data_IF_945574393150
#
_entry.id   IF_945574393150
#
_cell.length_a   1.000
_cell.length_b   1.000
_cell.length_c   1.000
_cell.angle_alpha   90.00
_cell.angle_beta   90.00
_cell.angle_gamma   90.00
#
_symmetry.space_group_name_H-M   'P 1'
#
loop_
_entity.id
_entity.type
_entity.pdbx_description
1 polymer ?
#
# COMPACT_ATOMS: atom_id res chain seq x y z
N UNK A 1 -0.89 -18.65 -11.81
CA UNK A 1 -1.78 -16.99 -11.91
C UNK A 1 -1.39 -16.27 -12.89
N UNK A 2 -1.91 -15.44 -13.38
CA UNK A 2 -1.29 -14.31 -14.46
C UNK A 2 -0.81 -13.22 -14.04
N UNK A 3 0.48 -12.87 -14.53
CA UNK A 3 0.59 -11.59 -14.26
C UNK A 3 -0.28 -10.43 -13.75
N UNK A 4 -1.23 -10.25 -14.21
CA UNK A 4 -2.68 -9.03 -14.34
C UNK A 4 -3.01 -9.51 -12.08
N UNK A 5 -3.27 -10.91 -12.61
CA UNK A 5 -3.73 -11.32 -11.15
C UNK A 5 -2.59 -11.64 -9.72
N UNK A 6 -1.31 -11.42 -10.61
CA UNK A 6 -0.45 -10.68 -9.26
C UNK A 6 -0.46 -9.91 -9.28
N UNK A 7 -0.20 -8.68 -10.02
CA UNK A 7 -0.29 -7.19 -9.53
C UNK A 7 -1.87 -7.10 -9.12
N UNK A 8 -2.59 -7.40 -9.41
CA UNK A 8 -3.88 -7.21 -8.41
C UNK A 8 -3.84 -7.97 -6.64
N UNK A 9 -3.20 -8.86 -6.70
CA UNK A 9 -3.13 -9.54 -5.48
C UNK A 9 -2.17 -8.92 -4.65
N UNK A 10 -0.77 -8.22 -5.24
CA UNK A 10 -0.20 -7.38 -4.85
C UNK A 10 -0.95 -6.15 -4.23
N UNK A 11 -1.33 -5.24 -4.90
CA UNK A 11 -2.02 -3.94 -4.64
C UNK A 11 -3.09 -4.26 -3.09
N UNK A 12 -4.07 -5.54 -3.45
CA UNK A 12 -4.90 -5.93 -2.62
C UNK A 12 -4.42 -6.01 -1.00
N UNK A 13 -2.57 -6.99 -1.07
CA UNK A 13 -2.26 -7.33 0.00
C UNK A 13 -1.60 -5.90 1.03
N UNK A 14 -1.34 -4.62 -0.26
CA UNK A 14 -0.69 -3.24 0.17
C UNK A 14 -2.05 -2.45 0.90
N UNK A 15 -3.41 -2.48 0.29
CA UNK A 15 -4.47 -2.16 0.96
C UNK A 15 -5.05 -2.66 2.00
N UNK A 16 -4.74 -4.31 2.23
CA UNK A 16 -5.37 -4.51 3.52
C UNK A 16 -3.90 -4.31 4.58
N UNK A 17 -2.57 -4.47 4.76
CA UNK A 17 -1.93 -4.49 4.98
C UNK A 17 -1.54 -2.91 5.99
N UNK A 18 -1.24 -1.84 5.04
CA UNK A 18 -1.30 -0.50 5.00
C UNK A 18 -2.80 0.55 5.27
N UNK A 19 -3.76 0.29 4.60
CA UNK A 19 -5.23 0.35 5.21
C UNK A 19 -5.49 -0.31 6.00
N UNK A 20 -5.79 -1.22 6.34
CA UNK A 20 -6.23 -2.15 7.66
C UNK A 20 -5.50 -1.89 8.58
N UNK A 21 -4.34 -1.83 8.92
CA UNK A 21 -2.95 -1.27 10.15
C UNK A 21 -3.13 -0.18 10.63
N UNK A 22 -3.56 0.93 9.38
CA UNK A 22 -3.94 2.17 9.84
C UNK A 22 -5.09 2.13 10.20
N UNK A 23 -5.90 1.71 9.61
CA UNK A 23 -7.65 1.72 10.12
C UNK A 23 -7.20 1.38 11.71
N UNK A 24 -6.84 0.20 12.52
CA UNK A 24 -6.69 -0.36 13.53
C UNK A 24 -5.90 0.70 14.42
N UNK A 25 -4.53 1.17 13.77
CA UNK A 25 -3.96 2.21 14.84
C UNK A 25 -4.86 3.58 15.06
N UNK A 26 -5.59 4.24 14.33
CA UNK A 26 -6.36 5.15 14.25
C UNK A 26 -7.71 4.79 15.11
N UNK A 27 -8.11 3.73 15.14
CA UNK A 27 -9.71 3.31 16.05
C UNK A 27 -8.89 2.72 17.31
N UNK A 28 -7.65 2.35 17.51
CA UNK A 28 -7.21 2.23 19.13
C UNK A 28 -6.26 3.53 19.37
N UNK A 29 -6.40 4.28 19.11
CA UNK A 29 -5.56 5.63 19.34
C UNK A 29 -6.23 6.65 20.37
N UNK A 30 -7.67 6.22 20.19
CA UNK A 30 -8.20 7.11 20.96
C UNK A 30 -8.45 8.53 20.45
N UNK A 31 -7.78 8.64 19.95
CA UNK A 31 -8.41 9.75 18.29
C UNK A 31 -9.35 10.53 18.54
N UNK A 32 -10.26 11.40 18.63
CA UNK A 32 -11.83 11.97 18.23
C UNK A 32 -11.85 13.36 18.04
N UNK A 33 -11.18 13.62 16.77
CA UNK A 33 -10.89 14.77 15.79
C UNK A 33 -12.67 14.93 15.38
N UNK A 34 -12.72 16.09 15.60
CA UNK A 34 -14.25 16.99 14.49
C UNK A 34 -14.18 16.30 12.81
N UNK A 35 -12.52 16.36 12.64
CA UNK A 35 -12.26 16.08 11.15
C UNK A 35 -11.01 14.79 11.14
N UNK A 36 -11.89 13.70 11.21
CA UNK A 36 -11.14 12.63 11.23
C UNK A 36 -10.36 12.05 9.75
N UNK A 37 -11.26 12.63 8.94
CA UNK A 37 -10.28 12.72 7.56
C UNK A 37 -8.86 13.06 7.57
N UNK A 38 -8.32 14.27 8.54
CA UNK A 38 -7.22 14.60 8.67
C UNK A 38 -6.11 13.30 8.92
N UNK A 39 -6.54 12.36 9.73
CA UNK A 39 -6.15 11.12 10.39
C UNK A 39 -6.41 9.58 8.89
N UNK A 40 -7.40 9.74 8.42
CA UNK A 40 -7.09 8.96 7.34
C UNK A 40 -6.52 9.52 5.85
N UNK A 41 -6.65 10.51 5.57
CA UNK A 41 -5.79 10.88 4.64
C UNK A 41 -4.17 10.42 4.47
N UNK A 42 -3.97 10.81 5.41
CA UNK A 42 -1.90 10.33 5.53
C UNK A 42 -2.03 8.71 5.38
N UNK A 43 -2.81 7.92 5.59
CA UNK A 43 -2.94 6.70 5.69
C UNK A 43 -3.45 5.93 4.17
N UNK A 44 -4.33 6.96 3.98
CA UNK A 44 -4.80 6.46 2.01
C UNK A 44 -3.16 7.26 1.35
N UNK A 45 -2.45 8.28 1.26
CA UNK A 45 -1.17 8.65 1.41
C UNK A 45 0.16 7.66 1.23
N UNK A 46 -0.55 6.98 2.19
CA UNK A 46 0.47 5.56 2.87
C UNK A 46 0.69 4.46 1.62
N UNK A 47 -0.85 4.19 1.56
CA UNK A 47 -1.02 3.14 0.70
C UNK A 47 -0.80 3.09 -0.87
N UNK A 48 -0.72 4.67 -0.96
CA UNK A 48 -0.68 5.43 -2.54
C UNK A 48 0.83 5.34 -3.02
N UNK A 49 1.63 5.90 -2.04
CA UNK A 49 2.86 5.75 -2.36
C UNK A 49 4.01 3.96 -2.17
N UNK A 50 3.00 3.25 -1.40
CA UNK A 50 3.50 1.54 -1.12
C UNK A 50 3.19 1.06 -2.33
N UNK A 51 2.01 0.84 -2.50
CA UNK A 51 1.15 0.72 -4.40
C UNK A 51 2.17 1.20 -5.04
N UNK A 52 2.78 2.21 -5.61
CA UNK A 52 3.32 2.78 -6.73
C UNK A 52 4.86 2.25 -6.66
N UNK A 53 5.57 2.30 -5.49
CA UNK A 53 6.62 1.37 -5.07
C UNK A 53 7.15 0.37 -4.73
N UNK A 54 6.01 -0.68 -4.57
CA UNK A 54 6.21 -2.24 -4.96
C UNK A 54 5.83 -2.14 -6.15
N UNK A 55 5.30 -1.82 -6.88
CA UNK A 55 5.21 -1.78 -8.38
C UNK A 55 6.34 -1.74 -9.15
N UNK A 56 6.91 -0.06 -8.93
CA UNK A 56 8.43 0.42 -8.90
C UNK A 56 9.58 -0.81 -9.57
N UNK A 57 9.76 -1.39 -7.46
CA UNK A 57 10.27 -2.40 -7.26
C UNK A 57 10.66 -3.33 -8.31
N UNK A 58 9.59 -4.22 -8.69
CA UNK A 58 8.73 -5.78 -9.57
C UNK A 58 9.46 -5.27 -10.76
N UNK A 59 9.12 -3.75 -11.37
CA UNK A 59 9.56 -3.86 -12.58
C UNK A 59 11.09 -3.36 -12.73
N UNK A 60 11.32 -2.82 -11.85
CA UNK A 60 13.05 -2.67 -11.95
C UNK A 60 13.94 -3.82 -11.79
N UNK A 61 13.34 -5.02 -11.12
CA UNK A 61 13.79 -5.95 -11.14
C UNK A 61 13.74 -7.26 -12.12
N UNK A 62 12.37 -7.02 -12.74
CA UNK A 62 12.61 -8.08 -14.42
C UNK A 62 13.29 -7.22 -15.53
N UNK A 63 13.70 -5.68 -14.98
CA UNK A 63 14.34 -5.27 -16.00
C UNK A 63 15.88 -5.47 -15.81
N UNK A 64 16.60 -5.96 -14.64
CA UNK A 64 17.74 -6.60 -14.74
C UNK A 64 17.66 -8.28 -14.94
N UNK A 65 17.55 -8.26 -15.96
CA UNK A 65 18.69 -10.01 -16.80
C UNK A 65 19.88 -9.62 -16.98
N UNK A 66 20.52 -10.41 -15.79
CA UNK A 66 22.14 -10.14 -15.35
C UNK A 66 22.04 -10.79 -17.49
N UNK A 67 23.61 -9.50 -17.68
CA UNK A 67 24.48 -9.93 -18.84
C UNK A 67 25.21 -11.28 -17.94
N UNK A 68 24.76 -12.38 -18.10
CA UNK A 68 26.14 -13.33 -18.35
C UNK A 68 25.85 -14.33 -19.18
#
# INVERSE_FOLDING_TARGET
MNPKQVGALRRAGIYFVVGYGGLVLINNSGLELDNMWIAYLPMFIAVYFFSRWADAKIESRSSNPSDD
#
